data_IF_582631701240
#
_entry.id   IF_582631701240
#
_cell.length_a   1.000
_cell.length_b   1.000
_cell.length_c   1.000
_cell.angle_alpha   90.00
_cell.angle_beta   90.00
_cell.angle_gamma   90.00
#
_symmetry.space_group_name_H-M   'P 1'
#
loop_
_entity.id
_entity.type
_entity.pdbx_description
1 polymer ?
#
# COMPACT_ATOMS: atom_id res chain seq x y z
N UNK A 1 27.05 0.83 6.43
CA UNK A 1 25.33 0.64 6.37
C UNK A 1 25.28 -0.32 5.23
N UNK A 2 24.21 -1.60 6.00
CA UNK A 2 23.72 -2.26 4.94
C UNK A 2 23.03 -2.07 3.91
N UNK A 3 22.50 -2.42 2.80
CA UNK A 3 21.25 -2.36 1.79
C UNK A 3 20.15 -2.94 2.62
N UNK A 4 19.10 -2.39 2.46
CA UNK A 4 17.49 -2.71 1.97
C UNK A 4 17.18 -3.35 0.73
N UNK A 5 16.96 -4.64 0.74
CA UNK A 5 16.13 -5.07 -0.34
C UNK A 5 14.71 -5.41 0.10
N UNK A 6 14.26 -5.24 -1.33
CA UNK A 6 12.68 -5.39 -1.12
C UNK A 6 12.25 -6.72 -0.11
N UNK A 7 12.83 -8.02 -0.71
CA UNK A 7 12.59 -9.01 0.01
C UNK A 7 12.66 -8.70 1.68
N UNK A 8 13.67 -8.58 2.41
CA UNK A 8 13.83 -8.57 3.73
C UNK A 8 12.81 -7.27 4.35
N UNK A 9 12.67 -6.30 3.83
CA UNK A 9 11.23 -5.37 3.81
C UNK A 9 10.18 -6.42 4.32
N UNK A 10 9.78 -7.05 3.14
CA UNK A 10 8.22 -7.95 3.07
C UNK A 10 8.73 -8.80 3.86
N UNK A 11 9.51 -9.55 4.24
CA UNK A 11 9.06 -10.55 5.30
C UNK A 11 9.00 -9.96 6.52
N UNK A 12 9.21 -8.89 6.58
CA UNK A 12 8.76 -8.10 8.26
C UNK A 12 6.89 -7.97 8.07
N UNK A 13 6.29 -8.10 6.95
CA UNK A 13 5.43 -7.51 6.85
C UNK A 13 4.07 -9.10 7.34
N UNK A 14 2.89 -9.01 7.75
CA UNK A 14 1.93 -10.16 8.00
C UNK A 14 0.56 -9.98 7.00
N UNK A 15 0.23 -11.08 6.08
CA UNK A 15 -0.67 -11.70 5.54
C UNK A 15 -1.72 -10.08 5.58
N UNK A 16 -2.14 -9.50 6.63
CA UNK A 16 -3.23 -9.22 6.35
C UNK A 16 -2.87 -6.97 5.80
N UNK A 17 -1.44 -7.30 6.11
CA UNK A 17 -1.35 -5.64 6.13
C UNK A 17 -1.45 -5.46 4.55
N UNK A 18 -1.70 -3.83 4.59
CA UNK A 18 -1.59 -3.99 3.05
C UNK A 18 -0.19 -3.21 2.61
N UNK A 19 0.48 -3.64 1.43
CA UNK A 19 1.36 -2.93 0.84
C UNK A 19 1.08 -2.76 -0.26
N UNK A 20 2.07 -1.24 -0.85
CA UNK A 20 2.52 -0.58 -2.55
C UNK A 20 3.66 -0.84 -3.35
N UNK A 21 3.91 -1.56 -3.57
CA UNK A 21 5.48 -1.19 -3.87
C UNK A 21 5.25 -0.83 -5.47
N UNK A 22 5.91 0.18 -5.74
CA UNK A 22 6.32 1.31 -6.62
C UNK A 22 8.08 1.27 -7.28
N UNK A 23 7.76 1.40 -8.21
CA UNK A 23 9.30 1.86 -8.46
C UNK A 23 9.74 3.54 -8.99
N UNK A 24 10.88 3.32 -8.29
CA UNK A 24 11.02 5.59 -8.54
C UNK A 24 11.78 5.57 -9.82
N UNK A 25 11.80 4.51 -10.39
CA UNK A 25 12.34 5.58 -12.00
C UNK A 25 11.43 5.66 -12.67
N UNK A 26 9.73 5.39 -12.71
CA UNK A 26 9.00 5.71 -13.83
C UNK A 26 7.74 5.80 -13.18
N UNK A 27 7.79 5.89 -11.53
CA UNK A 27 6.78 5.63 -10.79
C UNK A 27 5.22 4.42 -11.31
N UNK A 28 5.81 3.76 -11.47
CA UNK A 28 4.76 2.82 -11.63
C UNK A 28 4.58 1.71 -10.89
N UNK A 29 3.40 1.20 -10.42
CA UNK A 29 2.74 0.21 -9.19
C UNK A 29 3.14 -1.47 -9.61
N UNK A 30 4.00 -2.12 -9.33
CA UNK A 30 4.14 -3.16 -9.17
C UNK A 30 3.38 -4.38 -8.76
N UNK A 31 2.72 -3.47 -7.41
CA UNK A 31 1.84 -4.45 -6.72
C UNK A 31 0.99 -3.61 -5.94
N UNK A 32 -0.33 -3.49 -5.32
CA UNK A 32 -1.00 -2.65 -4.67
C UNK A 32 -2.07 -3.79 -3.98
N UNK A 33 -2.33 -4.08 -2.89
CA UNK A 33 -3.28 -5.02 -1.83
C UNK A 33 -2.73 -5.67 -0.66
N UNK A 34 -3.02 -6.55 -0.53
CA UNK A 34 -2.58 -7.56 0.64
C UNK A 34 -1.49 -8.33 0.70
N UNK A 35 -0.57 -8.41 1.53
CA UNK A 35 0.38 -8.77 1.99
C UNK A 35 0.34 -9.99 1.29
N UNK A 36 -0.46 -11.07 2.33
CA UNK A 36 -0.31 -12.23 2.03
C UNK A 36 -0.78 -13.05 0.62
N UNK A 37 -2.00 -12.00 0.19
CA UNK A 37 -1.95 -12.55 -1.19
C UNK A 37 -1.09 -12.43 -2.50
N UNK A 38 -0.04 -11.28 -2.28
CA UNK A 38 0.96 -11.57 -2.70
C UNK A 38 1.64 -12.88 -2.80
N UNK A 39 2.11 -12.89 -1.30
CA UNK A 39 3.05 -13.92 -0.87
C UNK A 39 2.91 -15.30 -1.35
N UNK A 40 1.44 -15.86 -1.46
CA UNK A 40 0.29 -16.57 -1.60
C UNK A 40 0.17 -17.05 -2.71
N UNK A 41 -0.48 -16.22 -3.60
CA UNK A 41 -0.76 -16.44 -4.62
C UNK A 41 -0.39 -15.55 -5.88
N UNK A 42 0.68 -14.11 -5.81
CA UNK A 42 1.11 -13.41 -6.39
C UNK A 42 2.45 -13.02 -6.70
N UNK A 43 2.73 -14.31 -5.79
CA UNK A 43 4.82 -13.85 -5.82
C UNK A 43 5.62 -13.19 -7.14
N UNK A 44 4.92 -14.03 -8.20
CA UNK A 44 5.65 -13.87 -9.52
C UNK A 44 5.85 -12.40 -9.90
N UNK A 45 4.67 -11.87 -9.06
CA UNK A 45 4.73 -10.30 -9.58
C UNK A 45 6.20 -9.39 -9.14
N UNK A 46 6.47 -9.69 -8.16
CA UNK A 46 7.87 -9.49 -7.50
C UNK A 46 9.12 -9.90 -7.68
N UNK A 47 9.02 -11.13 -7.84
CA UNK A 47 10.17 -11.74 -8.02
C UNK A 47 11.35 -11.51 -8.94
N UNK A 48 11.18 -10.52 -9.89
CA UNK A 48 11.94 -9.74 -11.10
C UNK A 48 12.88 -8.69 -10.06
N UNK A 49 12.08 -8.33 -8.88
CA UNK A 49 12.20 -7.08 -7.81
C UNK A 49 12.80 -7.48 -6.86
N UNK A 50 12.76 -8.77 -6.29
CA UNK A 50 13.09 -8.74 -4.96
C UNK A 50 14.67 -8.52 -3.93
N UNK A 51 15.04 -8.60 -4.82
CA UNK A 51 16.64 -8.40 -4.68
C UNK A 51 17.12 -6.65 -4.89
N UNK A 52 16.38 -5.80 -5.45
CA UNK A 52 15.97 -4.25 -5.62
C UNK A 52 16.35 -3.75 -4.38
N UNK A 53 17.77 -2.86 -4.64
CA UNK A 53 17.21 -1.61 -3.37
C UNK A 53 16.17 -1.43 -2.70
N UNK A 54 15.78 -0.89 -2.08
CA UNK A 54 14.63 -0.24 -1.18
C UNK A 54 15.02 1.38 -1.21
N UNK A 55 14.43 2.28 -2.06
CA UNK A 55 15.10 3.75 -1.85
C UNK A 55 14.26 4.73 -1.10
N UNK A 56 13.00 4.05 -0.67
CA UNK A 56 12.09 4.48 0.26
C UNK A 56 11.10 3.70 0.80
N UNK A 57 10.35 4.75 1.71
CA UNK A 57 9.74 3.41 2.72
C UNK A 57 8.94 4.09 3.50
N UNK A 58 7.65 4.60 3.30
CA UNK A 58 6.66 4.81 4.05
C UNK A 58 5.41 4.39 4.85
N UNK A 59 5.22 4.61 5.67
CA UNK A 59 3.62 4.12 5.96
C UNK A 59 2.32 5.49 5.78
N UNK A 60 1.20 5.14 5.20
CA UNK A 60 0.48 5.97 4.71
C UNK A 60 -1.05 5.48 5.17
N UNK A 61 -2.00 6.34 5.86
CA UNK A 61 -2.78 6.10 5.95
C UNK A 61 -3.90 7.03 5.01
N UNK A 62 -4.96 5.90 4.17
CA UNK A 62 -6.22 6.23 3.53
C UNK A 62 -7.44 6.09 4.03
N UNK A 63 -7.70 7.58 4.22
CA UNK A 63 -9.60 7.00 5.35
C UNK A 63 -10.23 7.39 3.82
N UNK A 64 -11.38 6.40 3.79
CA UNK A 64 -12.58 6.84 3.02
C UNK A 64 -13.83 6.22 3.64
N UNK A 65 -14.87 7.07 3.26
CA UNK A 65 -15.89 6.37 3.17
C UNK A 65 -16.49 4.64 3.14
N UNK A 66 -16.81 4.09 3.53
CA UNK A 66 -16.96 2.59 3.70
C UNK A 66 -18.24 2.42 2.50
N UNK A 67 -19.03 3.25 2.04
CA UNK A 67 -19.81 3.49 0.79
C UNK A 67 -18.92 4.20 -0.48
N UNK A 68 -17.77 4.30 -0.49
CA UNK A 68 -17.14 5.06 -1.56
C UNK A 68 -17.58 5.31 -2.98
N UNK A 69 -17.70 3.91 -3.49
CA UNK A 69 -17.91 3.39 -4.52
C UNK A 69 -19.16 4.16 -4.81
N UNK A 70 -20.60 3.94 -4.36
CA UNK A 70 -21.85 4.43 -4.21
C UNK A 70 -21.56 5.82 -4.00
N UNK A 71 -21.11 6.63 -3.67
CA UNK A 71 -21.33 7.82 -3.07
C UNK A 71 -20.12 8.64 -4.39
N UNK A 72 -19.43 7.87 -5.25
CA UNK A 72 -18.79 8.47 -6.26
C UNK A 72 -17.50 8.82 -5.77
N UNK A 73 -17.06 8.69 -4.60
CA UNK A 73 -16.09 9.20 -4.01
C UNK A 73 -14.51 8.28 -4.51
N UNK A 74 -13.92 8.59 -5.30
CA UNK A 74 -13.00 7.70 -6.37
C UNK A 74 -11.76 7.50 -5.42
N UNK A 75 -11.16 8.99 -4.89
CA UNK A 75 -10.19 8.85 -4.11
C UNK A 75 -9.95 9.01 -2.40
N UNK A 76 -8.80 8.48 -1.99
CA UNK A 76 -8.90 8.80 0.10
C UNK A 76 -9.48 10.53 0.02
N UNK A 77 -10.43 10.24 1.65
CA UNK A 77 -10.72 11.50 1.53
C UNK A 77 -10.03 12.70 2.11
N UNK A 78 -10.02 13.76 1.56
CA UNK A 78 -9.26 14.81 2.40
C UNK A 78 -10.14 15.48 3.51
N UNK A 79 -8.99 16.14 4.57
CA UNK A 79 -9.82 16.51 5.98
C UNK A 79 -10.60 16.99 6.02
N UNK A 80 -11.50 17.84 4.81
CA UNK A 80 -12.38 18.86 4.63
C UNK A 80 -13.78 17.99 4.43
N UNK A 81 -13.47 16.77 3.76
CA UNK A 81 -14.60 15.77 3.15
C UNK A 81 -14.88 15.24 4.57
N UNK A 82 -13.85 14.61 5.37
CA UNK A 82 -13.95 14.21 6.46
C UNK A 82 -14.96 14.81 7.70
N UNK A 83 -15.21 15.77 7.78
CA UNK A 83 -15.92 16.46 8.33
C UNK A 83 -17.48 16.15 7.87
N UNK A 84 -17.87 16.31 6.64
CA UNK A 84 -19.03 15.65 6.29
C UNK A 84 -19.74 14.36 6.21
N UNK A 85 -19.10 13.28 7.01
CA UNK A 85 -19.48 12.18 7.18
C UNK A 85 -19.44 11.82 8.82
N UNK A 86 -20.57 10.69 8.80
CA UNK A 86 -19.85 10.46 10.17
C UNK A 86 -18.88 9.58 10.52
N UNK A 87 -18.42 9.38 11.69
CA UNK A 87 -16.92 8.80 11.55
C UNK A 87 -17.04 7.02 11.75
N UNK A 88 -18.06 7.08 12.38
CA UNK A 88 -18.70 5.68 11.92
C UNK A 88 -18.68 5.08 10.86
N UNK A 89 -18.82 5.88 9.69
CA UNK A 89 -18.64 5.23 8.27
C UNK A 89 -17.79 5.56 7.43
N UNK A 90 -16.72 5.70 7.87
CA UNK A 90 -15.31 6.06 7.37
C UNK A 90 -14.59 4.88 7.77
N UNK A 91 -13.48 4.03 6.98
CA UNK A 91 -12.63 3.52 6.66
C UNK A 91 -11.19 3.94 6.87
N UNK A 92 -10.42 3.30 7.75
CA UNK A 92 -9.04 3.58 7.51
C UNK A 92 -7.94 2.60 6.72
N UNK A 93 -7.61 2.88 5.83
CA UNK A 93 -6.16 2.08 5.61
C UNK A 93 -5.08 2.04 6.00
N UNK A 94 -3.95 1.12 6.26
CA UNK A 94 -2.86 1.31 6.81
C UNK A 94 -1.88 0.97 5.72
N UNK A 95 -1.20 1.93 4.72
CA UNK A 95 -0.55 1.20 3.79
C UNK A 95 0.93 0.85 3.84
N UNK A 96 1.83 0.09 3.57
CA UNK A 96 3.18 0.15 3.68
C UNK A 96 3.45 0.29 2.36
N UNK A 97 4.31 1.65 1.89
CA UNK A 97 4.37 1.86 0.31
C UNK A 97 6.00 1.81 0.76
N UNK A 98 6.26 1.23 -0.35
CA UNK A 98 7.59 0.59 -0.80
C UNK A 98 7.96 1.07 -2.30
N UNK A 99 9.41 1.97 -2.07
CA UNK A 99 9.76 2.77 -3.52
C UNK A 99 10.85 1.62 -3.45
N UNK A 100 11.29 1.25 -4.59
CA UNK A 100 12.26 0.45 -5.43
C UNK A 100 13.23 1.16 -6.79
#
# INVERSE_FOLDING_TARGET
>A
MGRVVLEDLLNLLNGPDIVRIKQKDDDSTCYEGFYGILRDHKHWLITPYELRTVKDYHVVAEIRHKNWKELGLAAPMMPEEQAQYNFMDMQVNIIHEIWI
#
